data_IF_912968230858
#
_entry.id   IF_912968230858
#
_cell.length_a   1.000
_cell.length_b   1.000
_cell.length_c   1.000
_cell.angle_alpha   90.00
_cell.angle_beta   90.00
_cell.angle_gamma   90.00
#
_symmetry.space_group_name_H-M   'P 1'
#
loop_
_entity.id
_entity.type
_entity.pdbx_description
1 polymer ?
#
# COMPACT_ATOMS: atom_id res chain seq x y z
N UNK A 1 -35.23 17.93 7.28
CA UNK A 1 -34.78 17.07 7.69
C UNK A 1 -33.61 18.02 8.06
N UNK A 2 -33.13 17.24 9.12
CA UNK A 2 -32.45 18.05 9.82
C UNK A 2 -30.61 17.54 9.04
N UNK A 3 -30.32 18.76 9.09
CA UNK A 3 -28.76 18.70 8.57
C UNK A 3 -27.59 17.87 9.39
N UNK A 4 -26.86 17.09 9.22
CA UNK A 4 -25.93 16.65 9.91
C UNK A 4 -24.41 17.40 9.48
N UNK A 5 -24.03 18.21 10.28
CA UNK A 5 -22.86 18.83 9.81
C UNK A 5 -21.53 17.60 10.39
N UNK A 6 -21.05 17.44 9.45
CA UNK A 6 -20.01 15.83 9.25
C UNK A 6 -18.64 16.92 9.75
N UNK A 7 -18.19 16.90 10.43
CA UNK A 7 -16.75 17.35 10.70
C UNK A 7 -15.18 16.89 9.83
N UNK A 8 -14.65 17.94 9.24
CA UNK A 8 -13.79 17.79 8.40
C UNK A 8 -12.47 17.07 9.10
N UNK A 9 -12.05 15.77 8.39
CA UNK A 9 -11.04 15.29 9.09
C UNK A 9 -9.67 15.95 9.31
N UNK A 10 -8.73 15.60 9.98
CA UNK A 10 -7.16 15.87 10.39
C UNK A 10 -6.31 14.98 10.10
N UNK A 11 -5.58 14.68 8.83
CA UNK A 11 -4.96 13.84 8.77
C UNK A 11 -3.48 14.08 9.21
N UNK A 12 -2.57 13.36 9.55
CA UNK A 12 -2.61 11.75 9.94
C UNK A 12 -3.54 11.70 11.19
N UNK A 13 -3.68 12.21 12.09
CA UNK A 13 -4.17 11.73 13.31
C UNK A 13 -5.35 11.03 13.47
N UNK A 14 -6.04 11.19 12.39
CA UNK A 14 -7.48 10.71 11.96
C UNK A 14 -7.64 9.74 11.18
N UNK A 15 -5.82 9.38 10.83
CA UNK A 15 -5.80 7.84 9.87
C UNK A 15 -5.92 6.55 10.17
N UNK A 16 -6.03 6.53 11.54
CA UNK A 16 -6.19 5.35 12.42
C UNK A 16 -7.75 4.91 11.84
N UNK A 17 -8.62 5.52 12.07
CA UNK A 17 -9.86 5.52 11.62
C UNK A 17 -10.21 4.83 10.42
N UNK A 18 -9.29 4.54 9.47
CA UNK A 18 -9.15 3.47 8.43
C UNK A 18 -9.83 2.55 8.68
N UNK A 19 -9.31 1.42 9.89
CA UNK A 19 -9.57 0.70 10.08
C UNK A 19 -11.17 0.24 10.73
N UNK A 20 -11.74 1.50 11.04
CA UNK A 20 -13.04 1.70 10.91
C UNK A 20 -14.30 1.14 9.90
N UNK A 21 -14.20 1.08 8.44
CA UNK A 21 -14.39 0.83 7.87
C UNK A 21 -13.50 -0.12 7.05
N UNK A 22 -11.95 -0.60 6.95
CA UNK A 22 -11.26 -1.48 6.44
C UNK A 22 -10.82 -2.77 7.62
N UNK A 23 -11.58 -3.60 7.09
CA UNK A 23 -11.49 -4.46 8.20
C UNK A 23 -10.15 -5.21 8.38
N UNK A 24 -9.29 -5.29 9.39
CA UNK A 24 -7.68 -5.51 9.96
C UNK A 24 -7.24 -7.17 9.18
N UNK A 25 -8.38 -7.53 10.11
CA UNK A 25 -8.20 -9.10 9.83
C UNK A 25 -8.58 -9.84 8.44
N UNK A 26 -9.63 -8.76 7.27
CA UNK A 26 -9.80 -9.25 5.94
C UNK A 26 -8.45 -9.30 4.86
N UNK A 27 -8.59 -7.72 5.31
CA UNK A 27 -7.90 -6.60 3.95
C UNK A 27 -6.03 -6.25 4.64
N UNK A 28 -5.88 -6.67 6.08
CA UNK A 28 -4.44 -6.56 6.16
C UNK A 28 -3.34 -7.66 5.36
N UNK A 29 -3.73 -8.65 5.27
CA UNK A 29 -2.88 -9.43 4.12
C UNK A 29 -3.21 -9.48 2.53
N UNK A 30 -4.21 -9.16 2.21
CA UNK A 30 -4.31 -8.61 0.79
C UNK A 30 -3.10 -7.19 0.51
N UNK A 31 -3.56 -6.71 1.34
CA UNK A 31 -2.95 -5.15 1.25
C UNK A 31 -1.12 -5.60 1.03
N UNK A 32 -0.52 -6.31 1.96
CA UNK A 32 0.59 -7.01 2.20
C UNK A 32 0.85 -7.87 0.90
N UNK A 33 -0.13 -8.71 0.30
CA UNK A 33 0.10 -9.28 -0.82
C UNK A 33 0.43 -8.38 -2.03
N UNK A 34 -0.47 -7.48 -2.10
CA UNK A 34 -0.10 -6.58 -3.51
C UNK A 34 1.04 -5.46 -3.21
N UNK A 35 1.47 -5.29 -2.23
CA UNK A 35 2.94 -4.72 -2.04
C UNK A 35 3.84 -5.27 -2.00
N UNK A 36 3.92 -6.94 -1.77
CA UNK A 36 5.00 -8.02 -1.88
C UNK A 36 4.96 -7.93 -3.64
N UNK A 37 3.86 -8.23 -4.27
CA UNK A 37 4.16 -8.09 -5.87
C UNK A 37 4.58 -7.03 -6.93
N UNK A 38 4.25 -5.93 -6.38
CA UNK A 38 4.63 -4.75 -6.86
C UNK A 38 6.37 -4.76 -6.21
N UNK A 39 6.81 -5.34 -5.56
CA UNK A 39 8.16 -5.78 -4.95
C UNK A 39 8.36 -6.41 -5.90
N UNK A 40 8.13 -7.49 -6.41
CA UNK A 40 8.79 -8.72 -6.98
C UNK A 40 8.56 -8.06 -8.84
N UNK A 41 7.60 -7.32 -9.02
CA UNK A 41 7.57 -6.72 -10.71
C UNK A 41 8.57 -5.71 -10.50
N UNK A 42 8.70 -4.80 -9.40
CA UNK A 42 9.73 -3.96 -9.80
C UNK A 42 11.22 -4.65 -10.02
N UNK A 43 11.63 -5.41 -8.75
CA UNK A 43 12.78 -6.01 -9.09
C UNK A 43 12.95 -7.02 -9.67
N UNK A 44 11.93 -7.98 -10.38
CA UNK A 44 12.26 -8.54 -11.60
C UNK A 44 12.54 -7.44 -13.05
N UNK A 45 12.13 -6.37 -12.88
CA UNK A 45 11.98 -5.46 -14.37
C UNK A 45 13.34 -5.44 -14.14
N UNK A 46 13.89 -4.25 -13.00
CA UNK A 46 15.51 -3.91 -12.46
C UNK A 46 16.46 -4.77 -13.05
N UNK A 47 16.52 -6.35 -12.26
CA UNK A 47 17.00 -7.66 -12.80
C UNK A 47 17.03 -7.71 -14.43
N UNK A 48 16.19 -7.58 -15.17
CA UNK A 48 15.67 -7.85 -16.84
C UNK A 48 16.78 -6.83 -17.41
N UNK A 49 17.02 -5.46 -16.58
CA UNK A 49 17.27 -4.51 -17.56
C UNK A 49 19.35 -4.76 -18.11
N UNK A 50 19.55 -5.95 -17.81
CA UNK A 50 20.96 -6.07 -18.00
C UNK A 50 22.33 -5.76 -16.80
N UNK A 51 23.22 -5.58 -17.38
CA UNK A 51 24.20 -5.50 -16.23
C UNK A 51 24.57 -4.18 -15.51
N UNK A 52 24.17 -3.21 -16.17
CA UNK A 52 23.81 -1.69 -15.37
C UNK A 52 22.79 -1.81 -13.77
N UNK A 53 22.05 -2.79 -13.81
CA UNK A 53 21.73 -2.66 -12.21
C UNK A 53 21.53 -4.52 -11.60
N UNK A 54 21.17 -5.05 -12.78
CA UNK A 54 21.52 -6.27 -12.60
C UNK A 54 22.99 -6.89 -11.79
N UNK A 55 22.65 -6.76 -10.36
CA UNK A 55 23.88 -7.34 -9.33
C UNK A 55 24.51 -8.94 -9.71
N UNK A 56 23.67 -9.53 -10.35
CA UNK A 56 24.14 -11.29 -10.34
C UNK A 56 24.66 -11.31 -12.20
N UNK A 57 24.58 -10.35 -12.47
CA UNK A 57 25.62 -10.25 -13.74
C UNK A 57 27.12 -9.94 -13.91
N UNK A 58 27.50 -9.47 -12.80
CA UNK A 58 28.72 -9.57 -12.27
C UNK A 58 29.99 -10.26 -13.23
#
# INVERSE_FOLDING_TARGET
MADQQIQRPRNPEDDWKIWTVCHPGTWLMPILFVVLLIALAVHSFVLAEGSKYNFLAG
#
